data_IF_264060643656
#
_entry.id   IF_264060643656
#
_cell.length_a   1.000
_cell.length_b   1.000
_cell.length_c   1.000
_cell.angle_alpha   90.00
_cell.angle_beta   90.00
_cell.angle_gamma   90.00
#
_symmetry.space_group_name_H-M   'P 1'
#
loop_
_entity.id
_entity.type
_entity.pdbx_description
1 polymer ?
#
# COMPACT_ATOMS: atom_id res chain seq x y z
N UNK A 1 34.95 -16.48 -9.09
CA UNK A 1 33.36 -16.47 -9.51
C UNK A 1 32.56 -15.50 -9.41
N UNK A 2 32.16 -14.98 -11.05
CA UNK A 2 31.78 -13.68 -11.09
C UNK A 2 30.03 -14.06 -11.90
N UNK A 3 29.90 -15.33 -12.25
CA UNK A 3 28.51 -15.25 -12.88
C UNK A 3 27.18 -14.90 -11.69
N UNK A 4 27.49 -14.80 -10.53
CA UNK A 4 26.12 -14.73 -9.69
C UNK A 4 25.93 -13.84 -9.94
N UNK A 5 26.66 -12.27 -9.97
CA UNK A 5 25.71 -11.35 -9.91
C UNK A 5 24.81 -11.03 -11.44
N UNK A 6 25.64 -11.16 -12.45
CA UNK A 6 24.90 -11.11 -13.54
C UNK A 6 23.64 -11.67 -13.99
N UNK A 7 23.53 -13.02 -13.56
CA UNK A 7 22.51 -13.43 -13.42
C UNK A 7 21.33 -12.73 -12.64
N UNK A 8 21.68 -12.49 -11.35
CA UNK A 8 20.94 -11.66 -10.54
C UNK A 8 20.51 -10.15 -10.90
N UNK A 9 21.15 -9.39 -11.67
CA UNK A 9 20.79 -8.36 -12.31
C UNK A 9 19.55 -9.11 -13.71
N UNK A 10 19.89 -9.80 -14.39
CA UNK A 10 19.06 -10.58 -15.54
C UNK A 10 17.95 -10.73 -14.83
N UNK A 11 17.89 -11.68 -13.98
CA UNK A 11 16.14 -11.51 -13.68
C UNK A 11 15.42 -10.89 -12.48
N UNK A 12 16.38 -9.55 -12.11
CA UNK A 12 15.71 -8.50 -11.43
C UNK A 12 15.09 -7.94 -13.12
N UNK A 13 15.76 -7.83 -13.61
CA UNK A 13 15.10 -6.97 -15.22
C UNK A 13 14.49 -7.75 -16.03
N UNK A 14 14.36 -8.51 -16.06
CA UNK A 14 13.20 -9.44 -16.27
C UNK A 14 12.16 -9.12 -15.71
N UNK A 15 11.93 -9.40 -14.45
CA UNK A 15 10.81 -9.55 -13.13
C UNK A 15 10.05 -8.13 -13.35
N UNK A 16 11.18 -6.99 -13.25
CA UNK A 16 10.83 -5.71 -13.98
C UNK A 16 9.87 -5.33 -14.95
N UNK A 17 10.65 -5.50 -15.96
CA UNK A 17 9.63 -5.77 -17.47
C UNK A 17 8.64 -6.40 -17.44
N UNK A 18 8.80 -7.91 -16.72
CA UNK A 18 7.33 -8.53 -16.77
C UNK A 18 6.08 -7.56 -15.82
N UNK A 19 6.65 -6.88 -14.68
CA UNK A 19 5.54 -6.03 -14.05
C UNK A 19 5.11 -4.74 -14.75
N UNK A 20 5.81 -4.23 -15.60
CA UNK A 20 5.15 -3.40 -16.32
C UNK A 20 4.18 -3.83 -17.40
N UNK A 21 4.90 -4.96 -18.07
CA UNK A 21 3.89 -5.88 -18.85
C UNK A 21 2.53 -6.05 -18.42
N UNK A 22 2.20 -6.35 -17.10
CA UNK A 22 1.15 -7.50 -16.39
C UNK A 22 0.10 -5.78 -15.79
N UNK A 23 0.86 -4.76 -15.63
CA UNK A 23 0.07 -3.17 -14.88
C UNK A 23 -0.59 -3.09 -16.57
N UNK A 24 0.42 -2.79 -17.83
CA UNK A 24 -0.28 -2.06 -18.81
C UNK A 24 -1.53 -3.21 -19.69
N UNK A 25 -1.10 -4.79 -19.41
CA UNK A 25 -2.72 -5.12 -19.60
C UNK A 25 -3.93 -4.98 -18.58
N UNK A 26 -3.25 -5.04 -17.69
CA UNK A 26 -4.26 -4.58 -16.62
C UNK A 26 -5.54 -3.29 -17.03
N UNK A 27 -5.19 -2.55 -17.21
CA UNK A 27 -5.35 -0.96 -17.96
C UNK A 27 -6.50 -1.78 -18.92
N UNK A 28 -6.11 -2.42 -19.54
CA UNK A 28 -6.93 -2.35 -21.04
C UNK A 28 -7.86 -3.43 -21.00
N UNK A 29 -7.80 -4.69 -20.15
CA UNK A 29 -8.18 -6.02 -19.68
C UNK A 29 -9.69 -5.82 -19.20
N UNK A 30 -10.59 -6.64 -20.13
CA UNK A 30 -11.68 -6.21 -19.70
C UNK A 30 -12.51 -7.52 -19.49
N UNK A 31 -11.89 -8.64 -19.64
CA UNK A 31 -12.36 -10.39 -19.34
C UNK A 31 -11.98 -10.56 -17.86
N UNK A 32 -13.01 -10.81 -17.07
CA UNK A 32 -13.09 -11.23 -15.84
C UNK A 32 -11.83 -11.88 -15.27
N UNK A 33 -11.92 -13.14 -15.40
CA UNK A 33 -11.65 -13.86 -15.30
C UNK A 33 -9.56 -14.12 -15.73
N UNK A 34 -9.54 -13.53 -16.70
CA UNK A 34 -7.64 -12.91 -16.88
C UNK A 34 -7.88 -11.71 -16.34
N UNK A 35 -8.53 -10.63 -15.85
CA UNK A 35 -7.64 -9.83 -14.56
C UNK A 35 -7.58 -10.40 -13.40
N UNK A 36 -8.63 -11.46 -13.08
CA UNK A 36 -8.47 -11.90 -11.65
C UNK A 36 -6.59 -12.66 -11.32
N UNK A 37 -6.45 -13.11 -13.08
CA UNK A 37 -5.11 -13.98 -12.98
C UNK A 37 -3.99 -12.73 -13.20
N UNK A 38 -4.22 -11.38 -13.55
CA UNK A 38 -3.42 -11.19 -14.05
C UNK A 38 -3.01 -10.38 -12.42
N UNK A 39 -3.70 -9.95 -11.90
CA UNK A 39 -4.39 -9.01 -10.38
C UNK A 39 -3.59 -9.77 -9.42
N UNK A 40 -3.59 -11.50 -9.16
CA UNK A 40 -2.44 -11.98 -8.73
C UNK A 40 -1.04 -12.69 -9.19
N UNK A 41 -0.67 -12.20 -10.27
CA UNK A 41 0.52 -12.30 -11.31
C UNK A 41 0.68 -10.49 -10.76
N UNK A 42 0.59 -9.73 -11.05
CA UNK A 42 0.77 -8.31 -10.32
C UNK A 42 1.05 -8.14 -8.98
N UNK A 43 0.21 -8.81 -7.93
CA UNK A 43 0.58 -9.28 -7.12
C UNK A 43 1.37 -9.61 -6.26
N UNK A 44 2.00 -10.88 -7.26
CA UNK A 44 3.31 -11.43 -6.69
C UNK A 44 4.39 -11.07 -7.10
N UNK A 45 4.29 -9.82 -8.43
CA UNK A 45 5.50 -9.43 -8.77
C UNK A 45 5.56 -8.18 -7.71
N UNK A 46 4.44 -7.22 -7.54
CA UNK A 46 4.56 -5.70 -6.20
C UNK A 46 5.88 -6.75 -4.76
N UNK A 47 4.75 -7.26 -4.60
CA UNK A 47 5.24 -8.20 -3.19
C UNK A 47 6.67 -8.24 -3.58
N UNK A 48 7.24 -9.26 -4.16
CA UNK A 48 8.86 -9.48 -4.56
C UNK A 48 9.59 -7.99 -4.58
N UNK A 49 9.23 -7.32 -5.36
CA UNK A 49 10.08 -5.72 -5.58
C UNK A 49 9.87 -4.63 -4.63
N UNK A 50 8.59 -5.28 -3.70
CA UNK A 50 8.84 -4.44 -2.07
C UNK A 50 9.91 -4.94 -1.06
N UNK A 51 10.02 -6.37 -0.94
CA UNK A 51 11.17 -7.14 -0.67
C UNK A 51 12.32 -6.78 -0.96
N UNK A 52 12.70 -6.63 -2.19
CA UNK A 52 13.62 -5.78 -2.84
C UNK A 52 14.24 -4.92 -2.59
N UNK A 53 13.49 -3.97 -2.41
CA UNK A 53 13.29 -1.86 -2.03
C UNK A 53 13.58 -2.65 -0.52
N UNK A 54 13.67 -3.01 0.41
CA UNK A 54 14.25 -3.59 2.04
C UNK A 54 12.67 -3.33 2.97
N UNK A 55 11.39 -4.00 2.20
CA UNK A 55 10.08 -3.61 3.14
C UNK A 55 10.09 -4.84 3.65
N UNK A 56 9.61 -4.61 5.15
CA UNK A 56 9.43 -5.59 5.72
C UNK A 56 8.43 -6.45 5.64
N UNK A 57 7.61 -7.70 5.16
CA UNK A 57 6.45 -8.73 5.19
C UNK A 57 5.37 -8.08 6.34
N UNK A 58 4.70 -8.40 6.26
CA UNK A 58 3.59 -8.45 6.88
C UNK A 58 2.06 -9.45 6.71
N UNK A 59 2.14 -10.58 6.87
CA UNK A 59 0.61 -11.16 6.62
C UNK A 59 -0.72 -10.54 7.48
N UNK A 60 0.02 -10.97 8.95
CA UNK A 60 -1.39 -10.08 9.55
C UNK A 60 -1.07 -8.57 9.95
N UNK A 61 -2.43 -7.83 9.43
CA UNK A 61 -2.52 -6.43 8.75
C UNK A 61 -2.70 -6.49 10.38
N UNK A 62 -3.28 -6.33 11.20
CA UNK A 62 -3.07 -5.89 13.04
C UNK A 62 -2.11 -6.11 13.85
N UNK A 63 -0.82 -7.16 13.36
CA UNK A 63 0.09 -6.69 13.64
C UNK A 63 1.00 -5.68 13.26
N UNK A 64 0.68 -5.98 11.96
CA UNK A 64 1.29 -4.76 11.50
C UNK A 64 0.76 -3.30 11.95
N UNK A 65 -0.27 -3.42 12.30
CA UNK A 65 -0.83 -1.71 12.55
C UNK A 65 -0.56 -1.43 14.44
N UNK A 66 -0.22 -2.62 15.13
CA UNK A 66 0.29 -2.55 16.45
C UNK A 66 2.03 -2.36 16.27
N UNK A 67 2.73 -2.73 15.09
CA UNK A 67 4.28 -1.91 14.62
C UNK A 67 4.88 -0.55 14.66
N UNK A 68 3.50 -0.26 13.68
CA UNK A 68 4.07 0.73 13.01
C UNK A 68 3.84 1.92 14.45
N UNK A 69 4.46 3.20 14.62
CA UNK A 69 5.07 4.01 15.25
C UNK A 69 4.98 5.36 14.80
N UNK A 70 3.96 6.71 14.90
CA UNK A 70 4.41 7.94 14.73
C UNK A 70 3.15 8.11 13.84
N UNK A 71 3.21 9.55 13.51
CA UNK A 71 1.85 10.36 12.22
C UNK A 71 2.70 10.20 11.09
N UNK A 72 1.32 9.53 10.37
CA UNK A 72 1.60 9.79 8.95
C UNK A 72 0.32 10.48 8.63
N UNK A 73 0.71 10.83 6.48
CA UNK A 73 -0.22 11.02 5.85
C UNK A 73 -0.39 9.77 5.21
N UNK A 74 -1.90 9.48 5.39
CA UNK A 74 -2.16 8.44 4.64
C UNK A 74 -2.90 8.65 3.24
N UNK A 75 -2.83 7.79 2.59
CA UNK A 75 -3.62 7.73 1.35
C UNK A 75 -4.15 6.71 0.35
N UNK A 76 -4.84 6.48 -0.52
CA UNK A 76 -4.60 5.32 -1.54
C UNK A 76 -3.77 6.10 -2.65
N UNK A 77 -3.06 5.35 -3.76
CA UNK A 77 -2.73 5.48 -4.63
C UNK A 77 -2.30 4.59 -5.79
N UNK A 78 -2.23 4.71 -6.75
CA UNK A 78 -2.44 3.87 -8.27
C UNK A 78 -1.00 2.83 -7.92
N UNK A 79 -1.06 1.39 -7.80
CA UNK A 79 0.29 0.52 -7.81
C UNK A 79 1.33 0.58 -8.19
N UNK A 80 1.04 1.40 -9.59
CA UNK A 80 2.51 1.47 -10.51
C UNK A 80 3.36 2.50 -10.09
N UNK A 81 2.48 3.43 -9.43
CA UNK A 81 2.95 4.75 -8.86
C UNK A 81 4.28 4.29 -7.48
N UNK A 82 3.39 3.95 -6.78
CA UNK A 82 3.97 3.13 -5.77
C UNK A 82 5.14 2.24 -5.82
N UNK A 83 5.13 1.43 -6.71
CA UNK A 83 6.11 0.87 -7.14
C UNK A 83 7.34 1.52 -7.93
N UNK A 84 6.85 2.52 -9.01
CA UNK A 84 7.77 3.80 -8.89
C UNK A 84 8.64 4.62 -7.87
N UNK A 85 7.80 4.65 -7.08
CA UNK A 85 8.66 5.31 -5.61
C UNK A 85 9.25 4.69 -4.85
N UNK A 86 8.88 3.57 -4.31
CA UNK A 86 9.45 2.56 -3.65
C UNK A 86 11.04 2.04 -4.59
N UNK A 87 10.52 1.44 -5.73
CA UNK A 87 11.56 0.49 -6.57
C UNK A 87 12.41 1.09 -7.28
N UNK A 88 11.54 2.42 -7.63
CA UNK A 88 12.70 2.99 -8.57
C UNK A 88 13.48 5.04 -7.93
N UNK A 89 13.36 4.93 -6.56
CA UNK A 89 13.32 6.07 -5.56
C UNK A 89 12.70 7.24 -6.35
N UNK A 90 11.45 7.21 -7.12
CA UNK A 90 10.71 8.59 -7.51
C UNK A 90 10.10 8.91 -6.41
N UNK A 91 9.96 10.62 -6.78
CA UNK A 91 8.95 11.45 -5.71
C UNK A 91 7.94 11.34 -6.24
N UNK A 92 6.97 11.47 -5.92
CA UNK A 92 5.24 11.12 -5.60
C UNK A 92 4.79 12.50 -5.47
N UNK A 93 4.43 13.06 -6.82
CA UNK A 93 3.03 14.09 -6.46
C UNK A 93 2.16 14.55 -5.88
N UNK A 94 1.69 14.55 -5.02
CA UNK A 94 0.30 15.07 -4.76
C UNK A 94 -0.33 15.96 -4.98
N UNK A 95 -1.39 16.14 -5.09
CA UNK A 95 -2.14 17.15 -5.86
C UNK A 95 -3.42 16.55 -5.52
N UNK A 96 -4.41 17.40 -4.53
CA UNK A 96 -5.71 17.32 -4.01
C UNK A 96 -6.50 17.83 -5.31
N UNK A 97 -7.44 17.30 -5.77
CA UNK A 97 -8.82 17.44 -6.95
C UNK A 97 -9.31 19.00 -6.42
N UNK A 98 -9.47 19.86 -6.51
CA UNK A 98 -9.96 20.89 -5.90
C UNK A 98 -9.44 20.80 -4.59
N UNK A 99 -10.74 21.26 -3.86
CA UNK A 99 -10.41 21.38 -1.86
C UNK A 99 -11.36 20.38 -1.34
N UNK A 100 -11.22 18.96 -2.22
CA UNK A 100 -11.64 17.74 -2.20
C UNK A 100 -10.56 17.14 -0.45
N UNK A 101 -10.67 16.85 0.28
CA UNK A 101 -9.56 15.47 0.91
C UNK A 101 -8.90 14.52 -0.10
N UNK A 102 -7.83 14.44 0.18
CA UNK A 102 -6.71 13.35 -0.67
C UNK A 102 -6.11 12.75 0.34
N UNK A 103 -6.14 13.01 1.61
CA UNK A 103 -5.31 12.15 2.67
C UNK A 103 -5.91 12.20 3.90
N UNK A 104 -5.44 11.62 4.85
CA UNK A 104 -5.93 11.28 6.76
C UNK A 104 -4.30 11.04 6.91
N UNK A 105 -4.56 12.48 8.05
CA UNK A 105 -3.48 12.30 9.11
C UNK A 105 -4.00 11.50 10.33
N UNK A 106 -3.15 10.29 9.76
CA UNK A 106 -3.23 9.07 10.97
C UNK A 106 -2.50 9.40 12.03
N UNK A 107 -2.46 8.77 13.24
CA UNK A 107 -1.87 8.48 14.43
C UNK A 107 -1.61 6.99 14.54
N UNK A 108 -0.23 6.32 14.83
CA UNK A 108 -0.35 4.76 15.60
C UNK A 108 -1.26 4.20 16.59
N UNK A 109 -1.67 5.59 17.40
CA UNK A 109 -2.20 5.39 18.78
C UNK A 109 -3.89 5.65 18.40
N UNK A 110 -4.58 5.26 17.38
CA UNK A 110 -5.99 4.94 16.57
C UNK A 110 -5.94 3.92 16.05
N UNK A 111 -4.96 2.88 15.83
CA UNK A 111 -5.02 1.85 15.33
C UNK A 111 -5.58 1.62 13.79
N UNK A 112 -6.66 1.03 13.96
CA UNK A 112 -7.39 0.88 12.61
C UNK A 112 -7.82 2.25 12.22
N UNK A 113 -8.24 3.12 12.98
CA UNK A 113 -9.65 4.36 12.88
C UNK A 113 -8.70 5.35 11.89
N UNK A 114 -9.27 5.71 11.02
CA UNK A 114 -9.13 6.57 10.18
C UNK A 114 -8.32 6.27 8.85
N UNK A 115 -7.75 4.39 8.62
CA UNK A 115 -7.59 4.01 7.96
C UNK A 115 -8.21 3.73 7.11
N UNK A 116 -9.67 3.58 7.71
CA UNK A 116 -10.66 2.95 6.47
C UNK A 116 -10.72 4.25 5.41
N UNK A 117 -10.82 5.63 5.57
CA UNK A 117 -10.98 6.81 4.99
C UNK A 117 -9.88 7.20 4.32
N UNK A 118 -8.48 6.59 4.30
CA UNK A 118 -7.59 6.40 3.51
C UNK A 118 -7.79 6.17 2.29
N UNK A 119 -8.17 4.48 2.09
CA UNK A 119 -8.96 3.84 1.19
C UNK A 119 -9.87 4.46 0.32
N UNK A 120 -10.68 5.80 1.00
CA UNK A 120 -11.40 6.72 0.12
C UNK A 120 -11.33 7.84 -0.61
N UNK A 121 -9.75 8.50 0.23
CA UNK A 121 -8.79 9.12 -0.09
C UNK A 121 -7.64 9.27 -1.02
N UNK A 122 -7.83 9.80 -2.60
CA UNK A 122 -7.18 9.63 -3.59
C UNK A 122 -7.50 9.06 -4.69
N UNK A 123 -6.00 8.00 -5.29
CA UNK A 123 -6.53 7.54 -7.01
C UNK A 123 -5.76 6.17 -7.35
N UNK A 124 -6.57 5.32 -7.76
CA UNK A 124 -6.08 4.71 -8.47
C UNK A 124 -6.15 3.11 -7.74
N UNK A 125 -6.49 2.16 -8.62
CA UNK A 125 -6.28 0.60 -8.57
C UNK A 125 -6.18 0.08 -10.17
N UNK A 126 -6.00 -1.24 -9.67
CA UNK A 126 -5.15 -1.89 -10.94
C UNK A 126 -6.35 -3.23 -10.77
N UNK A 127 -6.84 -3.53 -11.56
CA UNK A 127 -7.61 -5.34 -11.46
C UNK A 127 -8.14 -5.16 -9.96
N UNK A 128 -8.90 -4.33 -9.43
CA UNK A 128 -8.98 -4.58 -8.03
C UNK A 128 -7.87 -4.73 -6.67
N UNK A 129 -6.42 -4.68 -7.20
CA UNK A 129 -5.54 -4.21 -6.91
C UNK A 129 -5.56 -2.46 -5.85
N UNK A 130 -5.56 -2.47 -4.58
CA UNK A 130 -5.59 -1.39 -4.18
C UNK A 130 -4.37 -0.97 -3.20
N UNK A 131 -3.63 -0.06 -3.18
CA UNK A 131 -2.49 0.43 -2.68
C UNK A 131 -3.08 1.58 -1.84
N UNK A 132 -2.84 1.46 -0.50
CA UNK A 132 -2.53 2.47 0.40
C UNK A 132 -1.53 3.10 0.93
N UNK A 133 -0.62 3.80 0.85
CA UNK A 133 0.41 4.23 1.50
C UNK A 133 0.68 5.34 2.70
N UNK A 134 1.35 5.35 3.78
CA UNK A 134 2.12 5.97 4.63
C UNK A 134 3.23 6.64 4.64
N UNK A 135 3.33 8.00 4.80
CA UNK A 135 4.83 8.55 4.83
C UNK A 135 4.37 9.67 5.79
N UNK A 136 5.63 10.39 6.27
CA UNK A 136 6.11 11.41 7.25
C UNK A 136 5.64 12.33 6.49
N UNK A 137 4.94 13.43 6.63
CA UNK A 137 4.63 14.58 6.36
C UNK A 137 5.80 15.46 5.93
N UNK A 138 6.89 14.91 6.24
CA UNK A 138 8.40 15.80 5.88
C UNK A 138 8.73 17.57 5.61
N UNK A 139 9.22 17.91 4.65
CA UNK A 139 9.19 19.08 4.24
C UNK A 139 8.65 19.50 2.98
N UNK A 140 8.70 18.60 2.36
CA UNK A 140 8.17 18.21 0.95
C UNK A 140 6.54 18.33 0.76
N UNK A 141 5.87 18.00 1.62
CA UNK A 141 4.45 18.35 1.80
C UNK A 141 3.64 19.13 2.61
N UNK A 142 2.44 20.02 2.24
CA UNK A 142 1.58 20.82 3.08
C UNK A 142 0.58 20.16 3.58
N UNK A 143 0.25 20.12 4.29
CA UNK A 143 -1.21 19.38 4.98
C UNK A 143 -1.67 20.42 5.25
N UNK A 144 -3.39 21.03 5.08
CA UNK A 144 -4.36 21.80 5.40
C UNK A 144 -5.50 21.14 5.89
N UNK A 145 -6.67 21.58 6.61
CA UNK A 145 -7.73 21.16 6.82
C UNK A 145 -8.45 21.17 6.27
N UNK A 146 -9.76 20.52 5.95
CA UNK A 146 -11.09 20.98 5.14
C UNK A 146 -11.94 21.41 5.93
N UNK A 147 -13.04 22.14 4.64
CA UNK A 147 -14.21 22.38 5.06
C UNK A 147 -15.34 21.60 6.35
N UNK A 148 -15.74 21.82 7.59
CA UNK A 148 -16.72 21.10 7.99
C UNK A 148 -17.52 20.45 7.30
N UNK A 149 -18.06 20.44 5.60
CA UNK A 149 -19.03 19.61 5.40
C UNK A 149 -17.88 18.56 4.73
N UNK A 150 -17.19 18.41 4.65
CA UNK A 150 -16.09 17.33 3.95
C UNK A 150 -15.91 16.20 4.62
N UNK A 151 -15.62 16.76 6.30
CA UNK A 151 -15.60 16.02 7.59
C UNK A 151 -16.82 15.09 7.99
N UNK A 152 -18.18 14.69 6.91
CA UNK A 152 -18.69 14.19 6.81
C UNK A 152 -19.44 13.84 5.75
N UNK A 153 -19.39 12.00 5.39
CA UNK A 153 -20.06 11.82 3.97
C UNK A 153 -20.41 10.25 4.47
N UNK A 154 -22.07 10.02 4.39
CA UNK A 154 -23.11 9.00 4.17
C UNK A 154 -23.39 9.09 5.47
N UNK A 155 -23.61 10.10 6.55
CA UNK A 155 -23.44 9.84 7.74
C UNK A 155 -22.36 9.64 8.52
N UNK A 156 -21.36 9.68 8.47
CA UNK A 156 -20.51 9.13 9.35
C UNK A 156 -19.35 10.55 9.20
N UNK A 157 -19.03 10.47 10.48
CA UNK A 157 -17.55 11.52 10.72
C UNK A 157 -16.20 11.04 10.07
N UNK A 158 -15.19 11.83 9.08
CA UNK A 158 -14.65 11.66 9.02
C UNK A 158 -13.35 12.93 9.23
N UNK A 159 -12.78 13.63 10.56
CA UNK A 159 -12.69 14.25 11.04
C UNK A 159 -10.84 14.32 11.05
N UNK A 160 -10.39 12.61 10.63
CA UNK A 160 -9.06 13.12 10.09
C UNK A 160 -8.47 13.30 8.41
N UNK A 161 -9.36 13.63 7.82
CA UNK A 161 -9.59 13.63 6.75
C UNK A 161 -8.56 15.23 6.03
N UNK A 162 -7.79 15.30 5.18
CA UNK A 162 -7.20 16.64 5.07
C UNK A 162 -7.08 17.20 3.28
N UNK A 163 -6.86 17.54 3.39
CA UNK A 163 -5.82 18.14 1.74
C UNK A 163 -4.48 18.19 1.70
N UNK A 164 -3.69 17.70 1.19
CA UNK A 164 -2.26 17.34 0.83
C UNK A 164 -1.67 17.70 -0.42
N UNK A 165 -0.72 18.84 -0.22
CA UNK A 165 0.02 19.44 -1.76
C UNK A 165 1.15 19.08 -1.52
N UNK A 166 2.13 18.85 -2.89
CA UNK A 166 3.34 18.79 -2.45
C UNK A 166 4.19 17.57 -3.26
N UNK A 167 5.21 17.03 -2.92
CA UNK A 167 5.83 16.18 -3.15
C UNK A 167 7.07 14.83 -1.68
N UNK A 168 6.20 13.81 -1.73
CA UNK A 168 6.82 12.78 -1.07
C UNK A 168 7.85 12.46 -2.00
N UNK A 169 8.93 12.37 -1.06
CA UNK A 169 10.11 11.57 -1.23
C UNK A 169 10.02 10.35 -0.63
N UNK A 170 10.83 8.85 -1.68
CA UNK A 170 10.80 7.53 -1.43
C UNK A 170 11.26 7.66 0.19
N UNK A 171 12.13 7.98 0.67
CA UNK A 171 12.81 8.38 1.82
C UNK A 171 11.69 8.61 3.01
N UNK A 172 10.93 9.41 2.33
CA UNK A 172 9.34 10.03 3.83
C UNK A 172 8.70 8.06 3.66
N UNK A 173 8.58 7.44 2.70
CA UNK A 173 7.48 6.38 2.85
C UNK A 173 8.15 5.51 3.68
N UNK A 174 7.04 5.27 4.75
CA UNK A 174 6.91 4.23 5.85
C UNK A 174 6.85 2.77 6.00
N UNK A 175 5.05 3.01 5.09
CA UNK A 175 4.35 1.81 4.71
C UNK A 175 3.57 1.76 3.39
N UNK A 176 3.31 0.20 3.09
CA UNK A 176 2.36 0.01 1.93
C UNK A 176 1.46 -0.69 2.43
N UNK A 177 0.38 -0.62 1.86
CA UNK A 177 -0.78 -1.73 2.40
C UNK A 177 -1.61 -2.21 1.36
N UNK A 178 -1.32 -3.33 0.98
CA UNK A 178 -1.83 -3.95 -0.07
C UNK A 178 -3.65 -4.72 0.59
N UNK A 179 -4.59 -4.03 -0.93
CA UNK A 179 -5.39 -4.62 -0.39
C UNK A 179 -5.75 -5.65 -2.07
N UNK A 180 -6.63 -6.71 -2.03
CA UNK A 180 -6.87 -7.64 -3.33
C UNK A 180 -8.06 -7.82 -2.90
N UNK A 181 -9.04 -8.52 -3.80
CA UNK A 181 -10.22 -9.21 -3.38
C UNK A 181 -9.63 -10.52 -3.44
N UNK A 182 -10.48 -11.37 -2.43
CA UNK A 182 -10.21 -12.58 -2.45
C UNK A 182 -9.69 -13.49 -3.69
N UNK A 183 -10.58 -13.27 -4.61
CA UNK A 183 -10.75 -14.37 -5.19
C UNK A 183 -9.65 -13.97 -6.58
N UNK A 184 -9.54 -12.97 -6.21
CA UNK A 184 -7.44 -12.74 -6.78
C UNK A 184 -6.71 -12.48 -6.06
N UNK A 185 -6.52 -13.31 -5.23
CA UNK A 185 -5.70 -13.49 -4.23
C UNK A 185 -4.78 -14.80 -4.11
N UNK A 186 -3.54 -15.16 -4.08
CA UNK A 186 -2.98 -16.44 -4.33
C UNK A 186 -3.67 -17.18 -3.35
N UNK A 187 -4.44 -18.74 -3.95
CA UNK A 187 -4.89 -19.42 -2.41
C UNK A 187 -3.23 -20.13 -1.88
N UNK A 188 -2.65 -20.28 -1.97
CA UNK A 188 -1.31 -20.57 -1.06
C UNK A 188 -0.77 -19.53 0.25
N UNK A 189 -1.62 -18.25 -0.49
CA UNK A 189 -1.22 -17.09 0.74
C UNK A 189 -1.65 -16.73 1.39
N UNK A 190 -3.51 -17.58 1.66
CA UNK A 190 -4.51 -17.16 2.31
C UNK A 190 -4.09 -17.91 3.64
N UNK A 191 -3.97 -17.04 4.86
CA UNK A 191 -3.88 -17.38 5.99
C UNK A 191 -5.25 -18.01 6.68
N UNK A 192 -4.92 -18.86 7.66
CA UNK A 192 -6.38 -19.29 8.77
C UNK A 192 -6.73 -17.56 9.43
N UNK A 193 -6.15 -16.81 9.62
CA UNK A 193 -7.02 -15.63 9.71
C UNK A 193 -7.56 -14.83 9.02
N UNK A 194 -7.37 -15.11 7.74
CA UNK A 194 -7.92 -14.26 6.55
C UNK A 194 -9.49 -15.41 6.58
N UNK A 195 -9.14 -16.47 6.33
CA UNK A 195 -10.18 -17.46 6.00
C UNK A 195 -11.13 -17.67 7.38
N UNK A 196 -10.78 -17.11 8.65
CA UNK A 196 -11.65 -16.82 9.99
C UNK A 196 -12.18 -15.60 9.21
N UNK A 197 -11.53 -14.45 9.29
CA UNK A 197 -12.78 -13.41 9.08
C UNK A 197 -13.16 -13.77 7.82
N UNK A 198 -13.03 -14.00 6.63
CA UNK A 198 -13.77 -14.13 5.81
C UNK A 198 -14.95 -14.86 6.01
N UNK A 199 -15.04 -15.93 6.80
CA UNK A 199 -16.21 -16.79 7.76
C UNK A 199 -16.76 -16.20 8.26
N UNK A 200 -16.52 -15.55 9.47
CA UNK A 200 -17.31 -14.64 10.47
C UNK A 200 -17.53 -13.43 10.27
N UNK A 201 -16.76 -12.42 9.47
CA UNK A 201 -17.62 -11.44 9.21
C UNK A 201 -17.87 -10.98 7.76
N UNK A 202 -17.96 -12.39 6.79
CA UNK A 202 -18.36 -12.20 5.29
C UNK A 202 -17.08 -10.95 4.89
N UNK A 203 -15.71 -10.92 4.75
CA UNK A 203 -14.91 -10.27 4.39
C UNK A 203 -14.63 -10.15 3.36
N UNK A 204 -14.44 -9.33 2.03
CA UNK A 204 -14.25 -9.99 0.65
C UNK A 204 -12.93 -9.61 0.15
N UNK A 205 -11.70 -9.12 1.21
CA UNK A 205 -10.78 -8.48 0.81
C UNK A 205 -9.60 -9.32 1.57
N UNK A 206 -8.53 -9.56 1.15
CA UNK A 206 -7.22 -9.64 1.45
C UNK A 206 -6.40 -8.29 2.28
N UNK A 207 -5.76 -8.38 2.85
CA UNK A 207 -4.81 -7.19 3.38
C UNK A 207 -3.77 -7.60 3.63
N UNK A 208 -2.36 -7.31 2.91
CA UNK A 208 -0.94 -7.56 3.26
C UNK A 208 -0.15 -5.69 3.60
N UNK A 209 0.78 -5.81 4.87
CA UNK A 209 1.36 -4.65 5.01
C UNK A 209 2.53 -4.62 4.68
N UNK A 210 3.20 -3.53 4.08
CA UNK A 210 5.02 -3.47 4.03
C UNK A 210 5.75 -2.59 4.86
N UNK A 211 6.50 -2.77 5.25
CA UNK A 211 7.29 -1.34 6.27
C UNK A 211 8.40 -1.27 5.79
N UNK A 212 8.89 0.23 5.97
CA UNK A 212 10.22 0.15 4.86
C UNK A 212 10.92 0.89 5.67
N UNK A 213 11.10 1.15 7.47
CA UNK A 213 11.49 1.78 8.29
C UNK A 213 12.32 0.88 8.65
N UNK A 214 13.19 1.59 9.51
CA UNK A 214 14.59 1.15 10.56
C UNK A 214 13.50 0.51 11.91
N UNK A 215 12.77 1.18 12.07
CA UNK A 215 11.84 0.43 13.62
C UNK A 215 11.00 -0.31 13.25
N UNK A 216 10.70 -1.15 11.72
CA UNK A 216 9.75 -2.30 11.67
C UNK A 216 10.60 -3.23 11.85
N UNK A 217 11.89 -3.11 11.46
CA UNK A 217 13.18 -4.66 11.13
C UNK A 217 13.60 -4.52 12.77
N UNK A 218 13.83 -3.44 13.73
CA UNK A 218 13.97 -3.49 15.02
C UNK A 218 13.33 -4.07 16.01
N UNK A 219 11.67 -3.50 15.86
CA UNK A 219 10.42 -4.40 16.35
C UNK A 219 10.37 -5.62 16.16
N UNK A 220 10.35 -6.04 14.44
CA UNK A 220 10.70 -7.45 14.21
C UNK A 220 11.35 -8.53 15.21
N UNK A 221 12.71 -8.02 14.80
CA UNK A 221 13.78 -8.38 15.55
C UNK A 221 13.42 -8.98 17.24
N UNK A 222 13.55 -7.73 17.75
CA UNK A 222 12.99 -7.65 19.05
C UNK A 222 11.80 -8.94 19.48
N UNK A 223 10.82 -8.77 18.78
CA UNK A 223 9.71 -10.00 18.94
C UNK A 223 10.29 -11.37 18.85
N UNK A 224 10.98 -11.90 17.94
CA UNK A 224 11.37 -13.09 17.40
C UNK A 224 12.43 -13.61 18.50
N UNK A 225 13.07 -12.38 18.92
CA UNK A 225 13.99 -12.65 20.19
C UNK A 225 13.29 -12.93 21.60
N UNK A 226 11.75 -12.71 21.82
CA UNK A 226 10.88 -12.63 22.81
C UNK A 226 10.48 -14.10 23.13
#
# INVERSE_FOLDING_TARGET
>A
MKIGREKLIFEQEEKSRRLDEVMELLKKEVDEEKTKELTKEAYSLIKIRFLESGGVFYDDINEFYHDLRGNFVVRMESPERVVNSVGMHKDLKISPQKDHPNVVEWRSEYGSVGLRDAFLEGTGMLGGLITVIGFRKGKGIRVSDVGEEEKEMFGRERGLVRIAKGKAHPEDMQFVILRLPIECFPEDEITSQDRTSIQKYNQHYVFRGFAFNESAETAREERLAA
#
